data_IF_535577066241
#
_entry.id   IF_535577066241
#
_cell.length_a   1.000
_cell.length_b   1.000
_cell.length_c   1.000
_cell.angle_alpha   90.00
_cell.angle_beta   90.00
_cell.angle_gamma   90.00
#
_symmetry.space_group_name_H-M   'P 1'
#
loop_
_entity.id
_entity.type
_entity.pdbx_description
1 polymer ?
#
# COMPACT_ATOMS: atom_id res chain seq x y z
N UNK A 1 -1.54 -10.22 -6.76
CA UNK A 1 0.10 -9.52 -6.25
C UNK A 1 0.29 -8.90 -5.43
N UNK A 2 1.24 -8.83 -4.74
CA UNK A 2 1.44 -7.51 -3.93
C UNK A 2 1.05 -6.56 -3.38
N UNK A 3 1.12 -5.48 -4.57
CA UNK A 3 0.09 -4.48 -4.77
C UNK A 3 -1.15 -4.71 -3.81
N UNK A 4 -2.35 -5.64 -4.82
CA UNK A 4 -3.65 -5.54 -4.26
C UNK A 4 -3.52 -6.03 -3.17
N UNK A 5 -2.78 -6.96 -2.25
CA UNK A 5 -3.24 -7.72 -1.09
C UNK A 5 -2.52 -6.44 -0.01
N UNK A 6 -1.55 -5.74 -0.73
CA UNK A 6 -1.45 -4.44 0.41
C UNK A 6 -2.36 -3.38 0.64
N UNK A 7 -2.83 -3.03 -0.58
CA UNK A 7 -3.95 -1.99 -0.50
C UNK A 7 -5.25 -2.70 0.14
N UNK A 8 -5.75 -4.39 -0.44
CA UNK A 8 -6.76 -4.91 0.90
C UNK A 8 -6.58 -5.02 1.93
N UNK A 9 -5.35 -4.41 2.83
CA UNK A 9 -5.26 -4.21 4.13
C UNK A 9 -5.33 -2.65 4.06
N UNK A 10 -4.84 -2.10 3.60
CA UNK A 10 -5.01 -0.98 4.23
C UNK A 10 -6.13 -0.54 3.81
N UNK A 11 -6.98 -1.21 3.15
CA UNK A 11 -8.80 -0.61 3.17
C UNK A 11 -9.44 -0.95 4.29
N UNK A 12 -8.99 -2.34 4.82
CA UNK A 12 -9.47 -3.13 6.28
C UNK A 12 -8.86 -2.60 7.40
N UNK A 13 -7.90 -1.85 7.48
CA UNK A 13 -7.72 -0.91 8.61
C UNK A 13 -8.33 0.69 8.36
N UNK A 14 -9.52 0.95 7.41
CA UNK A 14 -10.26 1.92 7.65
C UNK A 14 -9.88 3.11 6.60
N UNK A 15 -9.05 2.80 5.53
CA UNK A 15 -8.10 4.03 4.99
C UNK A 15 -9.22 3.69 3.72
N UNK A 16 -9.82 5.47 3.43
CA UNK A 16 -10.31 5.25 2.04
C UNK A 16 -9.41 4.53 0.57
N UNK A 17 -10.41 3.72 -0.14
CA UNK A 17 -9.61 3.14 -1.01
C UNK A 17 -8.75 3.67 -2.01
N UNK A 18 -9.62 4.97 -2.65
CA UNK A 18 -8.60 5.70 -3.62
C UNK A 18 -7.79 6.08 -3.02
N UNK A 19 -7.42 7.01 -1.95
CA UNK A 19 -6.26 7.19 -1.04
C UNK A 19 -5.22 6.05 -1.12
N UNK A 20 -5.66 4.67 -0.26
CA UNK A 20 -4.72 3.95 -0.42
C UNK A 20 -3.74 3.74 -1.59
N UNK A 21 -4.85 3.17 -2.85
CA UNK A 21 -4.54 3.23 -4.13
C UNK A 21 -3.37 3.85 -4.66
N UNK A 22 -3.75 5.20 -4.88
CA UNK A 22 -2.72 5.89 -5.10
C UNK A 22 -1.39 6.12 -4.08
N UNK A 23 -1.69 5.97 -3.05
CA UNK A 23 0.08 5.97 -2.16
C UNK A 23 0.63 4.77 -2.31
N UNK A 24 -0.31 3.44 -2.39
CA UNK A 24 0.51 2.15 -2.55
C UNK A 24 1.08 2.17 -3.77
N UNK A 25 0.88 2.37 -4.92
CA UNK A 25 1.30 2.50 -6.30
C UNK A 25 2.23 2.89 -6.41
N UNK A 26 2.81 4.63 -5.85
CA UNK A 26 4.16 5.32 -5.55
C UNK A 26 5.15 4.41 -4.70
N UNK A 27 4.63 3.76 -3.63
CA UNK A 27 5.53 3.32 -2.72
C UNK A 27 6.21 1.60 -3.27
N UNK A 28 5.06 1.39 -4.06
CA UNK A 28 5.15 0.14 -5.07
C UNK A 28 6.45 0.17 -6.39
N UNK A 29 6.27 1.80 -7.05
CA UNK A 29 7.35 1.87 -8.17
C UNK A 29 8.02 2.15 -7.55
N UNK A 30 8.32 2.95 -6.34
CA UNK A 30 9.85 3.39 -5.68
C UNK A 30 10.41 2.04 -4.87
N UNK A 31 10.03 1.67 -4.79
CA UNK A 31 10.68 -0.27 -4.14
C UNK A 31 9.87 -1.36 -4.66
N UNK A 32 10.43 -1.60 -5.77
CA UNK A 32 10.29 -3.00 -6.49
C UNK A 32 10.96 -4.24 -5.65
N UNK A 33 9.87 -4.93 -5.40
CA UNK A 33 10.82 -6.26 -5.00
C UNK A 33 10.24 -5.94 -2.98
N UNK A 34 9.48 -4.88 -2.72
CA UNK A 34 8.79 -4.62 -1.25
C UNK A 34 7.87 -5.91 -1.35
N UNK A 35 7.85 -6.89 0.01
CA UNK A 35 6.74 -7.77 0.55
C UNK A 35 5.53 -6.62 0.57
N UNK A 36 4.15 -7.38 0.64
CA UNK A 36 3.28 -6.77 1.16
C UNK A 36 3.26 -6.69 2.52
N UNK A 37 3.92 -7.00 3.30
CA UNK A 37 4.15 -6.08 4.72
C UNK A 37 4.67 -4.91 4.29
N UNK A 38 5.98 -4.79 3.46
CA UNK A 38 6.85 -3.42 3.65
C UNK A 38 6.03 -2.27 2.50
N UNK A 39 4.66 -3.26 1.92
CA UNK A 39 4.28 -1.79 1.58
C UNK A 39 3.10 -1.15 2.38
N UNK A 40 2.80 -2.04 3.17
CA UNK A 40 1.90 -1.81 4.31
C UNK A 40 2.53 -0.35 5.24
N UNK A 41 3.44 -0.94 5.27
CA UNK A 41 4.07 -0.38 6.49
C UNK A 41 4.93 1.08 6.34
N UNK A 42 5.27 0.89 4.30
CA UNK A 42 5.68 2.42 4.00
C UNK A 42 4.09 3.06 3.60
N UNK A 43 3.84 2.66 3.05
CA UNK A 43 2.29 3.38 2.92
C UNK A 43 1.85 4.38 4.15
N UNK A 44 1.77 3.75 5.48
CA UNK A 44 0.99 3.96 6.40
C UNK A 44 1.62 4.97 6.46
N UNK A 45 3.37 5.57 6.48
CA UNK A 45 3.82 6.49 6.87
C UNK A 45 3.39 7.84 5.74
N UNK A 46 2.77 7.57 4.37
CA UNK A 46 2.45 8.60 3.86
C UNK A 46 0.78 8.58 3.46
N UNK A 47 0.26 8.08 4.33
CA UNK A 47 -1.43 8.34 4.87
C UNK A 47 -1.87 8.64 6.20
#
# INVERSE_FOLDING_TARGET
GDYEEALAALVMLGFGKAAADKVVKIVARENPGASVEDLVRMSLKRL
#
